data_IF_874547864324
#
_entry.id   IF_874547864324
#
_cell.length_a   1.000
_cell.length_b   1.000
_cell.length_c   1.000
_cell.angle_alpha   90.00
_cell.angle_beta   90.00
_cell.angle_gamma   90.00
#
_symmetry.space_group_name_H-M   'P 1'
#
loop_
_entity.id
_entity.type
_entity.pdbx_description
1 polymer ?
2 non-polymer ?
3 water ?
#
# COMPACT_ATOMS: atom_id res chain seq x y z
N UNK A 11 -15.17 14.67 0.32
CA UNK A 11 -15.60 13.67 1.30
C UNK A 11 -15.12 13.99 2.72
N UNK A 12 -15.87 13.50 3.70
CA UNK A 12 -15.47 13.60 5.10
C UNK A 12 -14.16 12.86 5.35
N UNK A 13 -13.29 13.47 6.14
CA UNK A 13 -12.00 12.92 6.51
C UNK A 13 -12.02 12.55 7.99
N UNK A 14 -10.88 12.05 8.49
CA UNK A 14 -10.74 11.63 9.87
C UNK A 14 -9.88 12.61 10.66
N UNK A 15 -10.28 12.84 11.91
CA UNK A 15 -9.38 13.46 12.88
C UNK A 15 -8.76 12.37 13.73
N UNK A 16 -7.43 12.28 13.80
CA UNK A 16 -6.80 11.14 14.49
C UNK A 16 -7.20 10.94 15.95
N UNK A 17 -7.48 12.01 16.69
CA UNK A 17 -7.79 11.85 18.11
C UNK A 17 -9.23 11.44 18.38
N UNK A 18 -10.11 11.47 17.38
CA UNK A 18 -11.47 10.99 17.52
C UNK A 18 -11.64 9.59 16.95
N UNK A 19 -10.56 8.83 16.84
CA UNK A 19 -10.62 7.48 16.32
C UNK A 19 -10.48 6.49 17.46
N UNK A 20 -11.07 5.31 17.27
CA UNK A 20 -10.78 4.15 18.12
C UNK A 20 -9.49 3.49 17.63
N UNK A 21 -8.54 3.27 18.54
CA UNK A 21 -7.24 2.70 18.20
C UNK A 21 -7.13 1.29 18.75
N UNK A 22 -6.81 0.34 17.88
CA UNK A 22 -6.65 -1.06 18.26
C UNK A 22 -5.21 -1.52 18.11
N UNK A 23 -4.82 -2.48 18.95
CA UNK A 23 -3.48 -3.02 18.98
C UNK A 23 -3.58 -4.52 19.13
N UNK A 24 -2.82 -5.24 18.30
CA UNK A 24 -2.79 -6.70 18.31
C UNK A 24 -1.34 -7.13 18.27
N UNK A 25 -0.93 -7.96 19.23
CA UNK A 25 0.39 -8.56 19.25
C UNK A 25 0.36 -9.81 18.39
N UNK A 26 1.09 -9.79 17.27
CA UNK A 26 1.11 -10.97 16.39
C UNK A 26 2.38 -11.79 16.55
N UNK A 27 3.38 -11.29 17.28
CA UNK A 27 4.66 -11.96 17.48
C UNK A 27 5.33 -11.30 18.70
N UNK A 28 6.33 -11.96 19.30
CA UNK A 28 6.87 -11.46 20.58
C UNK A 28 7.19 -9.97 20.62
N UNK A 29 7.83 -9.41 19.61
CA UNK A 29 8.13 -7.99 19.64
C UNK A 29 7.48 -7.25 18.47
N UNK A 30 6.30 -7.68 18.07
CA UNK A 30 5.61 -7.11 16.92
C UNK A 30 4.14 -6.95 17.26
N UNK A 31 3.67 -5.72 17.38
CA UNK A 31 2.24 -5.46 17.50
C UNK A 31 1.79 -4.56 16.36
N UNK A 32 0.63 -4.86 15.81
CA UNK A 32 0.07 -4.04 14.74
C UNK A 32 -0.98 -3.09 15.33
N UNK A 33 -0.91 -1.85 14.93
CA UNK A 33 -1.85 -0.80 15.27
C UNK A 33 -2.83 -0.63 14.11
N UNK A 34 -4.09 -0.38 14.45
CA UNK A 34 -5.06 -0.04 13.42
C UNK A 34 -6.06 0.94 13.99
N UNK A 35 -6.78 1.60 13.09
CA UNK A 35 -7.90 2.45 13.46
C UNK A 35 -9.18 1.75 13.02
N UNK A 36 -10.25 1.87 13.81
CA UNK A 36 -11.44 1.05 13.60
C UNK A 36 -12.70 1.90 13.60
N UNK A 37 -13.54 1.75 12.58
CA UNK A 37 -14.76 2.54 12.50
C UNK A 37 -15.87 1.77 11.80
N UNK A 38 -17.05 1.73 12.41
CA UNK A 38 -18.25 1.19 11.79
C UNK A 38 -18.59 -0.22 12.24
N UNK A 39 -19.74 -0.68 11.79
CA UNK A 39 -20.16 -2.07 11.97
C UNK A 39 -20.53 -2.68 10.63
N UNK A 40 -20.49 -4.01 10.58
CA UNK A 40 -20.79 -4.75 9.36
C UNK A 40 -19.63 -5.67 9.00
N UNK A 41 -19.58 -6.11 7.74
CA UNK A 41 -18.47 -6.99 7.31
C UNK A 41 -17.12 -6.30 7.49
N UNK A 42 -16.13 -7.08 7.92
CA UNK A 42 -14.81 -6.54 8.21
C UNK A 42 -14.07 -6.21 6.91
N UNK A 43 -13.60 -4.98 6.80
CA UNK A 43 -12.82 -4.51 5.66
C UNK A 43 -11.49 -4.00 6.20
N UNK A 44 -10.41 -4.64 5.78
CA UNK A 44 -9.05 -4.29 6.22
C UNK A 44 -8.33 -3.51 5.13
N UNK A 45 -7.88 -2.30 5.45
CA UNK A 45 -7.26 -1.38 4.50
C UNK A 45 -5.75 -1.36 4.73
N UNK A 46 -4.97 -1.57 3.66
CA UNK A 46 -3.50 -1.70 3.75
C UNK A 46 -2.82 -0.68 2.84
N UNK A 47 -2.16 0.29 3.44
CA UNK A 47 -1.52 1.41 2.74
C UNK A 47 -0.19 0.97 2.12
N UNK A 48 0.37 1.86 1.29
CA UNK A 48 1.63 1.65 0.63
C UNK A 48 2.77 2.46 1.23
N UNK A 49 3.83 2.65 0.43
CA UNK A 49 5.08 3.33 0.76
C UNK A 49 5.07 4.75 0.24
N UNK A 50 5.45 5.75 1.07
CA UNK A 50 5.66 5.63 2.50
C UNK A 50 4.49 6.32 3.21
N UNK A 51 3.49 5.54 3.58
CA UNK A 51 2.22 6.15 3.96
C UNK A 51 1.85 5.78 5.39
N UNK A 52 0.56 5.56 5.65
CA UNK A 52 0.01 5.54 7.01
C UNK A 52 -1.43 5.05 6.91
N UNK A 53 -2.01 4.62 8.04
CA UNK A 53 -3.46 4.43 8.06
C UNK A 53 -4.17 5.68 7.58
N UNK A 54 -3.59 6.85 7.87
CA UNK A 54 -4.20 8.13 7.55
C UNK A 54 -4.34 8.35 6.04
N UNK A 55 -3.62 7.59 5.23
CA UNK A 55 -3.82 7.69 3.79
C UNK A 55 -5.21 7.26 3.38
N UNK A 56 -5.92 6.52 4.24
CA UNK A 56 -7.29 6.11 3.98
C UNK A 56 -8.33 7.09 4.57
N UNK A 57 -7.91 8.31 4.93
CA UNK A 57 -8.78 9.19 5.73
C UNK A 57 -10.11 9.51 5.02
N UNK A 58 -10.12 9.55 3.68
CA UNK A 58 -11.38 9.81 2.98
C UNK A 58 -12.24 8.56 2.79
N UNK A 59 -11.65 7.37 2.87
CA UNK A 59 -12.43 6.15 2.68
C UNK A 59 -13.03 5.64 3.98
N UNK A 60 -12.34 5.81 5.10
CA UNK A 60 -12.77 5.20 6.38
C UNK A 60 -14.18 5.65 6.76
N UNK A 61 -14.50 6.95 6.85
CA UNK A 61 -15.89 7.33 7.16
C UNK A 61 -16.88 6.89 6.11
N UNK A 62 -16.49 6.93 4.82
CA UNK A 62 -17.42 6.59 3.74
C UNK A 62 -17.75 5.11 3.75
N UNK A 63 -16.74 4.25 3.90
CA UNK A 63 -17.01 2.81 3.99
C UNK A 63 -17.83 2.48 5.22
N UNK A 64 -17.52 3.07 6.38
CA UNK A 64 -18.31 2.77 7.57
C UNK A 64 -19.75 3.21 7.39
N UNK A 65 -19.96 4.37 6.77
CA UNK A 65 -21.33 4.84 6.53
C UNK A 65 -22.09 3.90 5.60
N UNK A 66 -21.40 3.26 4.66
CA UNK A 66 -22.04 2.32 3.74
C UNK A 66 -22.33 0.98 4.40
N UNK A 67 -21.98 0.79 5.67
CA UNK A 67 -22.29 -0.44 6.38
C UNK A 67 -21.16 -1.45 6.47
N UNK A 68 -19.92 -0.99 6.61
CA UNK A 68 -18.78 -1.87 6.78
C UNK A 68 -18.03 -1.53 8.07
N UNK A 69 -17.38 -2.49 8.61
CA UNK A 69 -16.50 -2.29 9.76
C UNK A 69 -15.08 -2.14 9.24
N UNK A 70 -14.57 -0.94 9.29
CA UNK A 70 -13.29 -0.61 8.66
C UNK A 70 -12.16 -0.78 9.67
N UNK A 71 -11.12 -1.53 9.29
CA UNK A 71 -9.89 -1.66 10.08
C UNK A 71 -8.77 -1.12 9.20
N UNK A 72 -8.29 0.08 9.52
CA UNK A 72 -7.29 0.73 8.70
C UNK A 72 -5.94 0.58 9.39
N UNK A 73 -5.11 -0.24 8.87
CA UNK A 73 -3.84 -0.48 9.47
C UNK A 73 -2.69 0.50 9.37
N UNK A 74 -1.90 0.54 10.41
CA UNK A 74 -0.50 0.95 10.23
C UNK A 74 0.26 -0.33 9.85
N UNK A 75 0.76 -0.39 8.63
CA UNK A 75 1.46 -1.62 8.24
C UNK A 75 2.75 -1.73 9.04
N UNK A 76 3.28 -2.95 9.12
CA UNK A 76 4.48 -3.19 9.91
C UNK A 76 5.63 -2.28 9.44
N UNK A 77 6.31 -1.65 10.39
CA UNK A 77 7.34 -0.68 10.09
C UNK A 77 6.87 0.77 10.17
N UNK A 78 5.57 1.01 10.26
CA UNK A 78 5.00 2.35 10.13
C UNK A 78 4.27 2.77 11.40
N UNK A 79 4.35 4.07 11.71
CA UNK A 79 3.38 4.69 12.61
C UNK A 79 3.45 4.13 14.02
N UNK A 80 2.31 3.67 14.52
CA UNK A 80 2.26 3.06 15.85
C UNK A 80 2.46 1.56 15.81
N UNK A 81 2.66 0.97 14.63
CA UNK A 81 3.00 -0.44 14.59
C UNK A 81 4.49 -0.63 14.89
N UNK A 82 4.83 -1.81 15.40
CA UNK A 82 6.23 -2.14 15.65
C UNK A 82 7.02 -2.10 14.34
N UNK A 83 8.30 -1.76 14.46
CA UNK A 83 9.25 -1.78 13.34
C UNK A 83 10.46 -2.56 13.78
N UNK A 84 10.40 -3.91 13.76
CA UNK A 84 11.57 -4.69 14.14
C UNK A 84 12.75 -4.31 13.26
N UNK A 85 13.95 -4.50 13.74
CA UNK A 85 15.13 -4.05 12.99
C UNK A 85 15.52 -4.92 11.81
N UNK A 86 15.19 -6.21 11.85
CA UNK A 86 15.70 -7.15 10.87
C UNK A 86 15.04 -6.98 9.50
N UNK A 87 15.85 -7.02 8.44
CA UNK A 87 15.33 -6.76 7.10
C UNK A 87 14.38 -7.86 6.67
N UNK A 88 14.67 -9.12 7.04
CA UNK A 88 13.86 -10.24 6.62
C UNK A 88 12.50 -10.29 7.32
N UNK A 89 12.30 -9.49 8.36
CA UNK A 89 10.98 -9.35 8.96
C UNK A 89 10.00 -8.68 8.01
N UNK A 90 10.45 -8.14 6.89
CA UNK A 90 9.55 -7.44 5.99
C UNK A 90 9.41 -8.13 4.64
N UNK A 91 9.77 -9.41 4.58
CA UNK A 91 9.46 -10.16 3.38
C UNK A 91 7.96 -10.43 3.36
N UNK A 92 7.43 -10.63 2.15
CA UNK A 92 5.97 -10.78 2.01
C UNK A 92 5.48 -12.01 2.76
N UNK A 93 6.30 -13.05 2.81
CA UNK A 93 5.91 -14.26 3.50
C UNK A 93 5.61 -13.99 4.98
N UNK A 94 6.50 -13.29 5.67
CA UNK A 94 6.28 -12.98 7.07
C UNK A 94 5.11 -12.02 7.24
N UNK A 95 5.01 -11.01 6.36
CA UNK A 95 4.00 -9.98 6.49
C UNK A 95 2.60 -10.58 6.37
N UNK A 96 2.40 -11.49 5.43
CA UNK A 96 1.09 -12.10 5.23
C UNK A 96 0.71 -13.01 6.41
N UNK A 97 1.64 -13.83 6.90
CA UNK A 97 1.30 -14.71 8.02
C UNK A 97 0.97 -13.89 9.27
N UNK A 98 1.61 -12.73 9.44
CA UNK A 98 1.23 -11.86 10.55
C UNK A 98 -0.19 -11.32 10.37
N UNK A 99 -0.58 -11.02 9.14
CA UNK A 99 -1.93 -10.52 8.93
C UNK A 99 -2.97 -11.60 9.18
N UNK A 100 -2.62 -12.86 8.91
CA UNK A 100 -3.49 -13.98 9.28
C UNK A 100 -3.59 -14.10 10.80
N UNK A 101 -2.44 -14.03 11.49
CA UNK A 101 -2.45 -14.00 12.95
C UNK A 101 -3.30 -12.85 13.47
N UNK A 102 -3.17 -11.68 12.87
CA UNK A 102 -4.01 -10.53 13.19
C UNK A 102 -5.48 -10.89 13.18
N UNK A 103 -5.96 -11.46 12.06
CA UNK A 103 -7.35 -11.90 11.99
C UNK A 103 -7.66 -12.92 13.07
N UNK A 104 -6.73 -13.85 13.31
CA UNK A 104 -6.95 -14.86 14.35
C UNK A 104 -7.20 -14.21 15.70
N UNK A 105 -6.35 -13.26 16.07
CA UNK A 105 -6.44 -12.68 17.42
C UNK A 105 -7.68 -11.81 17.57
N UNK A 106 -8.15 -11.21 16.47
CA UNK A 106 -9.42 -10.49 16.44
C UNK A 106 -10.63 -11.41 16.36
N UNK A 107 -10.43 -12.73 16.22
CA UNK A 107 -11.57 -13.62 16.05
C UNK A 107 -12.35 -13.40 14.77
N UNK A 108 -11.66 -13.02 13.70
CA UNK A 108 -12.26 -12.83 12.38
C UNK A 108 -11.95 -14.03 11.48
N UNK A 109 -13.00 -14.73 11.05
CA UNK A 109 -12.79 -15.87 10.15
C UNK A 109 -12.31 -15.41 8.78
N UNK A 110 -12.81 -14.27 8.31
CA UNK A 110 -12.44 -13.67 7.04
C UNK A 110 -12.51 -12.16 7.14
N UNK A 111 -11.84 -11.48 6.21
CA UNK A 111 -12.04 -10.06 6.02
C UNK A 111 -11.89 -9.72 4.54
N UNK A 112 -12.55 -8.65 4.10
CA UNK A 112 -12.21 -8.04 2.81
C UNK A 112 -10.87 -7.34 2.97
N UNK A 113 -9.97 -7.52 2.00
CA UNK A 113 -8.68 -6.84 2.04
C UNK A 113 -8.58 -5.87 0.87
N UNK A 114 -8.27 -4.61 1.18
CA UNK A 114 -8.12 -3.57 0.18
C UNK A 114 -6.73 -2.93 0.39
N UNK A 115 -5.92 -2.92 -0.66
CA UNK A 115 -4.57 -2.39 -0.53
C UNK A 115 -4.24 -1.41 -1.64
N UNK A 116 -3.23 -0.60 -1.36
CA UNK A 116 -2.67 0.33 -2.33
C UNK A 116 -1.16 0.18 -2.32
N UNK A 117 -0.56 0.21 -3.50
CA UNK A 117 0.89 0.28 -3.67
C UNK A 117 1.45 -1.00 -3.02
N UNK A 118 2.40 -0.93 -2.08
CA UNK A 118 2.92 -2.14 -1.44
C UNK A 118 1.82 -2.89 -0.67
N UNK A 119 0.85 -2.18 -0.10
CA UNK A 119 -0.27 -2.87 0.50
C UNK A 119 -1.13 -3.59 -0.53
N UNK A 120 -1.16 -3.06 -1.76
CA UNK A 120 -1.80 -3.78 -2.84
C UNK A 120 -1.10 -5.10 -3.14
N UNK A 121 0.23 -5.08 -3.13
CA UNK A 121 0.98 -6.31 -3.32
C UNK A 121 0.66 -7.29 -2.20
N UNK A 122 0.59 -6.79 -0.97
CA UNK A 122 0.33 -7.67 0.16
C UNK A 122 -1.04 -8.33 0.05
N UNK A 123 -2.08 -7.55 -0.29
CA UNK A 123 -3.41 -8.16 -0.32
C UNK A 123 -3.52 -9.15 -1.48
N UNK A 124 -2.76 -8.95 -2.57
CA UNK A 124 -2.77 -9.95 -3.63
C UNK A 124 -2.20 -11.26 -3.13
N UNK A 125 -1.11 -11.22 -2.36
CA UNK A 125 -0.53 -12.48 -1.86
C UNK A 125 -1.38 -13.10 -0.76
N UNK A 126 -2.06 -12.27 0.05
CA UNK A 126 -3.07 -12.80 0.98
C UNK A 126 -4.13 -13.60 0.23
N UNK A 127 -4.65 -13.05 -0.87
CA UNK A 127 -5.65 -13.75 -1.66
C UNK A 127 -5.07 -14.99 -2.30
N UNK A 128 -3.78 -14.96 -2.65
CA UNK A 128 -3.18 -16.09 -3.34
C UNK A 128 -2.91 -17.25 -2.38
N UNK A 129 -2.36 -16.96 -1.22
CA UNK A 129 -1.92 -18.00 -0.29
C UNK A 129 -2.90 -18.26 0.84
N UNK A 130 -3.76 -17.29 1.19
CA UNK A 130 -4.76 -17.48 2.24
C UNK A 130 -6.17 -17.14 1.76
N UNK A 131 -6.62 -17.72 0.64
CA UNK A 131 -7.96 -17.36 0.15
C UNK A 131 -9.05 -17.66 1.16
N UNK A 132 -8.92 -18.76 1.93
CA UNK A 132 -9.93 -19.10 2.93
C UNK A 132 -10.11 -18.00 3.98
N UNK A 133 -9.16 -17.08 4.12
CA UNK A 133 -9.26 -15.99 5.08
C UNK A 133 -9.62 -14.65 4.42
N UNK A 134 -9.70 -14.59 3.08
CA UNK A 134 -9.98 -13.35 2.36
C UNK A 134 -11.36 -13.48 1.72
N UNK A 135 -12.33 -12.71 2.24
CA UNK A 135 -13.67 -12.70 1.67
C UNK A 135 -13.66 -12.13 0.25
N UNK A 136 -12.93 -11.04 0.04
CA UNK A 136 -12.77 -10.44 -1.28
C UNK A 136 -11.54 -9.57 -1.20
N UNK A 137 -10.98 -9.24 -2.37
CA UNK A 137 -9.72 -8.49 -2.43
C UNK A 137 -9.81 -7.39 -3.49
N UNK A 138 -9.28 -6.22 -3.16
CA UNK A 138 -9.25 -5.08 -4.05
C UNK A 138 -7.87 -4.46 -3.97
N UNK A 139 -7.33 -4.05 -5.11
CA UNK A 139 -6.05 -3.35 -5.15
C UNK A 139 -6.19 -2.04 -5.92
N UNK A 140 -5.59 -0.99 -5.39
CA UNK A 140 -5.45 0.28 -6.08
C UNK A 140 -4.06 0.37 -6.68
N UNK A 141 -3.99 0.53 -8.02
CA UNK A 141 -2.76 0.75 -8.78
C UNK A 141 -1.91 -0.52 -8.92
N UNK A 142 -1.72 -1.28 -7.85
CA UNK A 142 -0.79 -2.43 -7.90
C UNK A 142 -1.42 -3.60 -8.63
N UNK A 143 -0.85 -4.05 -9.74
CA UNK A 143 -1.40 -5.19 -10.46
C UNK A 143 -0.93 -6.49 -9.81
N UNK A 144 -1.52 -7.60 -10.26
CA UNK A 144 -1.05 -8.92 -9.84
C UNK A 144 -0.39 -9.57 -11.04
N UNK A 145 0.91 -9.79 -10.95
CA UNK A 145 1.69 -10.41 -12.01
C UNK A 145 2.37 -11.65 -11.41
N UNK A 146 2.01 -12.84 -11.83
CA UNK A 146 2.61 -14.04 -11.23
C UNK A 146 4.12 -14.08 -11.47
N UNK A 147 4.83 -14.62 -10.49
CA UNK A 147 6.28 -14.70 -10.56
C UNK A 147 6.74 -15.48 -11.78
N UNK A 148 7.79 -14.99 -12.43
CA UNK A 148 8.45 -15.73 -13.50
C UNK A 148 9.59 -16.52 -12.88
N UNK A 149 9.47 -17.85 -12.75
CA UNK A 149 10.52 -18.63 -12.09
C UNK A 149 11.82 -18.70 -12.87
N UNK A 150 11.89 -18.10 -14.06
CA UNK A 150 13.08 -18.12 -14.90
C UNK A 150 13.81 -16.78 -14.93
N UNK A 151 13.27 -15.75 -14.28
CA UNK A 151 13.85 -14.41 -14.33
C UNK A 151 13.86 -13.83 -12.93
N UNK A 152 15.07 -13.66 -12.37
CA UNK A 152 15.23 -13.16 -11.01
C UNK A 152 14.67 -11.74 -10.89
N UNK A 153 14.35 -11.30 -9.66
CA UNK A 153 13.64 -10.01 -9.55
C UNK A 153 14.52 -8.80 -9.85
N UNK A 154 15.76 -8.77 -9.37
CA UNK A 154 16.61 -7.61 -9.61
C UNK A 154 16.95 -7.47 -11.10
N UNK A 155 16.92 -8.58 -11.84
CA UNK A 155 17.12 -8.49 -13.27
C UNK A 155 15.91 -7.90 -13.97
N UNK A 156 14.71 -8.26 -13.53
CA UNK A 156 13.50 -7.65 -14.08
C UNK A 156 13.42 -6.16 -13.78
N UNK A 157 14.10 -5.69 -12.73
CA UNK A 157 14.07 -4.27 -12.38
C UNK A 157 14.99 -3.46 -13.29
N UNK A 158 16.11 -4.04 -13.73
CA UNK A 158 17.03 -3.31 -14.60
C UNK A 158 16.48 -3.18 -16.02
N UNK A 159 15.63 -4.13 -16.44
CA UNK A 159 14.97 -4.02 -17.74
C UNK A 159 13.87 -2.97 -17.76
N UNK A 160 13.60 -2.31 -16.64
CA UNK A 160 12.61 -1.23 -16.57
C UNK A 160 13.23 -0.03 -15.89
N UNK A 161 13.45 1.07 -16.60
CA UNK A 161 14.18 2.20 -16.01
C UNK A 161 13.40 2.96 -14.94
N UNK A 162 12.06 2.85 -14.88
CA UNK A 162 11.33 3.61 -13.88
C UNK A 162 11.51 3.01 -12.49
N UNK A 163 11.80 1.72 -12.41
CA UNK A 163 12.09 1.05 -11.13
C UNK A 163 13.56 1.18 -10.72
N UNK A 164 14.24 2.26 -11.15
CA UNK A 164 15.64 2.44 -10.79
C UNK A 164 15.81 2.96 -9.36
N UNK A 165 14.87 3.77 -8.89
CA UNK A 165 14.85 4.13 -7.48
C UNK A 165 14.84 2.90 -6.57
N UNK A 166 14.38 1.74 -7.08
CA UNK A 166 14.34 0.55 -6.25
C UNK A 166 15.74 0.01 -5.97
N UNK A 167 16.67 0.18 -6.90
CA UNK A 167 18.05 -0.20 -6.62
C UNK A 167 18.70 0.77 -5.64
N UNK A 168 18.37 2.05 -5.73
CA UNK A 168 18.85 3.03 -4.76
C UNK A 168 18.34 2.72 -3.36
N UNK A 169 17.18 2.06 -3.25
CA UNK A 169 16.59 1.70 -1.96
C UNK A 169 17.23 0.47 -1.32
N UNK A 170 18.16 -0.20 -1.98
CA UNK A 170 18.57 -1.54 -1.57
C UNK A 170 19.55 -1.51 -0.38
N UNK A 171 20.57 -0.66 -0.41
CA UNK A 171 21.58 -0.74 0.66
C UNK A 171 21.10 -0.01 1.90
N UNK A 172 21.06 -0.69 3.06
CA UNK A 172 20.49 -0.07 4.27
C UNK A 172 21.25 1.18 4.69
N UNK A 173 20.49 2.23 5.01
CA UNK A 173 21.03 3.47 5.49
C UNK A 173 21.12 4.56 4.46
N UNK A 174 21.22 4.20 3.17
CA UNK A 174 21.46 5.20 2.13
C UNK A 174 20.21 6.03 1.87
N UNK A 175 19.14 5.39 1.41
CA UNK A 175 17.90 6.14 1.19
C UNK A 175 17.34 6.70 2.49
N UNK A 176 17.60 6.04 3.63
CA UNK A 176 17.10 6.55 4.91
C UNK A 176 17.63 7.96 5.18
N UNK A 177 18.93 8.17 4.97
CA UNK A 177 19.52 9.48 5.25
C UNK A 177 18.86 10.56 4.40
N UNK A 178 18.52 10.25 3.15
CA UNK A 178 17.93 11.28 2.30
C UNK A 178 16.48 11.55 2.67
N UNK A 179 15.70 10.50 2.91
CA UNK A 179 14.29 10.68 3.20
C UNK A 179 14.07 11.26 4.59
N UNK A 180 14.99 11.01 5.53
CA UNK A 180 14.85 11.49 6.89
C UNK A 180 15.47 12.87 7.10
N UNK A 181 16.23 13.39 6.15
CA UNK A 181 16.98 14.61 6.44
C UNK A 181 16.05 15.79 6.66
N UNK A 182 14.93 15.85 5.94
CA UNK A 182 13.90 16.86 6.20
C UNK A 182 12.58 16.23 5.82
N UNK A 183 11.81 15.84 6.82
CA UNK A 183 10.61 15.03 6.57
C UNK A 183 9.54 15.83 5.85
N UNK A 184 9.36 17.09 6.25
CA UNK A 184 8.37 17.93 5.60
C UNK A 184 8.66 18.07 4.11
N UNK A 185 9.95 18.24 3.77
CA UNK A 185 10.34 18.29 2.37
C UNK A 185 10.08 16.96 1.69
N UNK A 186 10.38 15.85 2.38
CA UNK A 186 10.14 14.53 1.81
C UNK A 186 8.69 14.33 1.42
N UNK A 187 7.75 14.61 2.33
CA UNK A 187 6.36 14.34 2.04
C UNK A 187 5.72 15.39 1.13
N UNK A 188 6.13 16.65 1.24
CA UNK A 188 5.65 17.63 0.28
C UNK A 188 6.17 17.35 -1.13
N UNK A 189 7.34 16.73 -1.24
CA UNK A 189 7.88 16.37 -2.55
C UNK A 189 7.19 15.15 -3.14
N UNK A 190 6.82 14.19 -2.29
CA UNK A 190 6.23 12.95 -2.77
C UNK A 190 4.74 13.10 -3.06
N UNK A 191 4.00 13.70 -2.14
CA UNK A 191 2.53 13.65 -2.18
C UNK A 191 2.02 14.77 -3.07
N UNK A 192 2.09 14.53 -4.38
CA UNK A 192 1.75 15.53 -5.38
C UNK A 192 0.95 14.87 -6.50
N UNK A 193 0.07 15.65 -7.13
CA UNK A 193 -0.60 15.16 -8.33
C UNK A 193 0.43 14.93 -9.43
N UNK A 194 0.06 14.16 -10.44
CA UNK A 194 1.01 13.88 -11.52
C UNK A 194 1.44 15.16 -12.23
N UNK A 195 0.52 16.08 -12.50
CA UNK A 195 0.86 17.35 -13.15
C UNK A 195 1.74 18.24 -12.27
N UNK A 196 1.79 17.97 -10.96
CA UNK A 196 2.63 18.74 -10.03
C UNK A 196 3.95 18.04 -9.71
N UNK A 197 4.21 16.89 -10.30
CA UNK A 197 5.29 16.04 -9.81
C UNK A 197 6.64 16.72 -9.98
N UNK A 198 7.47 16.61 -8.95
CA UNK A 198 8.72 17.36 -8.86
C UNK A 198 9.95 16.47 -8.83
N UNK A 199 9.79 15.16 -8.62
CA UNK A 199 10.91 14.25 -8.43
C UNK A 199 11.07 13.34 -9.65
N UNK A 200 12.31 12.93 -9.90
CA UNK A 200 12.65 12.05 -11.00
C UNK A 200 12.87 10.65 -10.46
N UNK A 201 12.13 9.68 -11.01
CA UNK A 201 12.33 8.27 -10.67
C UNK A 201 13.42 7.63 -11.52
N UNK A 202 13.70 8.17 -12.71
CA UNK A 202 14.75 7.67 -13.58
C UNK A 202 16.10 8.23 -13.17
N UNK A 203 17.13 7.38 -13.28
CA UNK A 203 18.51 7.81 -13.09
C UNK A 203 18.73 8.39 -11.69
N UNK A 204 18.01 7.86 -10.70
CA UNK A 204 18.21 8.28 -9.32
C UNK A 204 19.63 7.97 -8.87
N UNK A 205 20.19 6.85 -9.34
CA UNK A 205 21.51 6.41 -8.90
C UNK A 205 22.64 7.21 -9.55
N UNK A 206 22.45 7.70 -10.77
CA UNK A 206 23.45 8.55 -11.39
C UNK A 206 23.35 10.00 -10.92
N UNK A 207 22.19 10.41 -10.42
CA UNK A 207 21.99 11.76 -9.88
C UNK A 207 22.33 11.84 -8.40
N UNK A 208 22.72 10.73 -7.78
CA UNK A 208 23.07 10.70 -6.37
C UNK A 208 21.94 10.36 -5.43
N UNK A 209 20.74 10.85 -5.72
CA UNK A 209 19.62 10.59 -4.85
C UNK A 209 18.30 10.92 -5.50
N UNK A 210 17.25 10.82 -4.70
CA UNK A 210 15.87 10.93 -5.15
C UNK A 210 15.38 12.37 -5.23
N UNK A 211 15.96 13.28 -4.44
CA UNK A 211 15.48 14.66 -4.34
C UNK A 211 16.53 15.66 -4.78
N UNK A 212 17.62 15.23 -5.42
CA UNK A 212 18.72 16.16 -5.71
C UNK A 212 18.27 17.26 -6.65
N UNK A 213 17.27 16.99 -7.51
CA UNK A 213 16.83 17.98 -8.47
C UNK A 213 15.38 18.39 -8.20
N UNK A 214 15.09 18.70 -6.94
CA UNK A 214 13.79 19.16 -6.47
C UNK A 214 14.03 20.26 -5.44
N UNK A 215 13.08 21.19 -5.30
CA UNK A 215 13.35 22.37 -4.47
C UNK A 215 13.58 22.01 -3.01
N UNK A 216 14.35 22.85 -2.32
CA UNK A 216 14.56 22.64 -0.90
C UNK A 216 13.33 22.99 -0.09
N UNK A 217 12.49 23.90 -0.60
CA UNK A 217 11.21 24.24 0.01
C UNK A 217 10.13 24.10 -1.06
N UNK A 218 9.66 22.87 -1.31
CA UNK A 218 8.64 22.68 -2.35
C UNK A 218 7.30 23.25 -1.95
N UNK A 219 6.51 23.59 -2.95
CA UNK A 219 5.17 24.07 -2.71
C UNK A 219 4.27 22.93 -2.22
N UNK A 220 3.14 23.31 -1.65
CA UNK A 220 2.17 22.36 -1.12
C UNK A 220 1.23 21.91 -2.23
N UNK A 221 1.12 20.60 -2.42
CA UNK A 221 0.25 20.08 -3.48
C UNK A 221 -1.21 20.44 -3.23
N UNK A 222 -1.96 20.56 -4.31
CA UNK A 222 -3.39 20.81 -4.18
C UNK A 222 -4.10 19.69 -3.44
N UNK A 223 -3.49 18.51 -3.36
CA UNK A 223 -4.15 17.35 -2.75
C UNK A 223 -4.15 17.39 -1.22
N UNK A 224 -3.29 18.20 -0.59
CA UNK A 224 -3.03 18.05 0.84
C UNK A 224 -2.90 19.41 1.51
N UNK A 225 -3.22 19.45 2.80
CA UNK A 225 -3.01 20.65 3.60
C UNK A 225 -1.68 20.55 4.34
N UNK A 226 -1.27 21.69 4.89
CA UNK A 226 -0.09 21.70 5.75
C UNK A 226 -0.29 20.81 6.97
N UNK A 227 -1.50 20.83 7.55
CA UNK A 227 -1.76 20.00 8.72
C UNK A 227 -1.64 18.52 8.37
N UNK A 228 -2.10 18.12 7.19
CA UNK A 228 -2.03 16.70 6.84
C UNK A 228 -0.60 16.25 6.61
N UNK A 229 0.23 17.13 6.02
CA UNK A 229 1.65 16.83 5.86
C UNK A 229 2.30 16.61 7.23
N UNK A 230 2.04 17.52 8.18
CA UNK A 230 2.67 17.45 9.49
C UNK A 230 2.27 16.19 10.26
N UNK A 231 1.10 15.62 9.98
CA UNK A 231 0.76 14.33 10.58
C UNK A 231 1.71 13.23 10.11
N UNK A 232 1.89 13.10 8.80
CA UNK A 232 2.88 12.14 8.31
C UNK A 232 4.25 12.41 8.92
N UNK A 233 4.66 13.69 8.97
CA UNK A 233 5.94 14.02 9.57
C UNK A 233 6.02 13.48 10.99
N UNK A 234 4.96 13.71 11.77
CA UNK A 234 4.98 13.24 13.16
C UNK A 234 5.05 11.72 13.23
N UNK A 235 4.34 11.04 12.34
CA UNK A 235 4.36 9.58 12.33
C UNK A 235 5.74 9.02 12.02
N UNK A 236 6.46 9.62 11.05
CA UNK A 236 7.74 9.07 10.66
C UNK A 236 8.89 9.49 11.57
N UNK A 237 8.65 10.43 12.49
CA UNK A 237 9.61 10.68 13.55
C UNK A 237 9.72 9.50 14.50
N UNK A 238 8.72 8.60 14.51
CA UNK A 238 8.67 7.51 15.48
C UNK A 238 9.67 6.42 15.13
N UNK A 239 9.67 5.96 13.88
CA UNK A 239 10.52 4.85 13.48
C UNK A 239 11.39 5.15 12.27
N UNK A 240 11.22 6.29 11.63
CA UNK A 240 12.04 6.58 10.48
C UNK A 240 11.65 5.73 9.29
N UNK A 241 12.53 5.73 8.28
CA UNK A 241 12.23 5.13 7.00
C UNK A 241 12.80 3.72 6.84
N UNK A 242 13.57 3.21 7.81
CA UNK A 242 14.21 1.91 7.62
C UNK A 242 13.18 0.80 7.44
N UNK A 243 12.20 0.72 8.34
CA UNK A 243 11.17 -0.29 8.23
C UNK A 243 10.39 -0.21 6.93
N UNK A 244 9.89 0.98 6.59
CA UNK A 244 9.28 1.13 5.27
C UNK A 244 10.18 0.70 4.12
N UNK A 245 11.46 1.12 4.11
CA UNK A 245 12.32 0.76 2.99
C UNK A 245 12.57 -0.74 2.92
N UNK A 246 12.58 -1.42 4.07
CA UNK A 246 12.82 -2.86 4.11
C UNK A 246 11.82 -3.66 3.30
N UNK A 247 10.62 -3.11 3.05
CA UNK A 247 9.67 -3.77 2.16
C UNK A 247 10.25 -3.99 0.77
N UNK A 248 11.22 -3.17 0.34
CA UNK A 248 11.90 -3.33 -0.95
C UNK A 248 13.12 -4.22 -0.90
N UNK A 249 13.53 -4.66 0.28
CA UNK A 249 14.82 -5.31 0.43
C UNK A 249 14.69 -6.82 0.54
N UNK A 250 13.61 -7.38 0.01
CA UNK A 250 13.35 -8.82 0.11
C UNK A 250 12.93 -9.41 -1.23
N UNK A 251 13.46 -8.86 -2.34
CA UNK A 251 12.92 -9.23 -3.65
C UNK A 251 13.18 -10.70 -3.98
N UNK A 252 14.36 -11.22 -3.63
CA UNK A 252 14.64 -12.61 -3.94
C UNK A 252 13.80 -13.56 -3.10
N UNK A 253 13.66 -13.28 -1.80
CA UNK A 253 12.81 -14.17 -0.99
C UNK A 253 11.34 -14.07 -1.39
N UNK A 254 10.86 -12.86 -1.69
CA UNK A 254 9.48 -12.71 -2.17
C UNK A 254 9.27 -13.47 -3.48
N UNK A 255 10.27 -13.45 -4.34
CA UNK A 255 10.19 -14.13 -5.62
C UNK A 255 10.19 -15.64 -5.43
N UNK A 256 11.07 -16.16 -4.56
CA UNK A 256 11.08 -17.60 -4.28
C UNK A 256 9.75 -18.05 -3.68
N UNK A 257 9.20 -17.27 -2.75
CA UNK A 257 7.92 -17.61 -2.13
C UNK A 257 6.79 -17.58 -3.17
N UNK A 258 6.75 -16.51 -3.97
CA UNK A 258 5.73 -16.40 -5.00
C UNK A 258 5.80 -17.53 -6.00
N UNK A 259 7.01 -18.03 -6.28
CA UNK A 259 7.18 -19.13 -7.22
C UNK A 259 6.55 -20.42 -6.69
N UNK A 260 6.48 -20.59 -5.36
CA UNK A 260 5.89 -21.79 -4.79
C UNK A 260 4.41 -21.93 -5.08
N UNK A 261 3.78 -20.92 -5.66
CA UNK A 261 2.34 -20.91 -5.84
C UNK A 261 1.95 -21.02 -7.31
N UNK A 262 2.90 -21.30 -8.20
CA UNK A 262 2.77 -20.81 -9.57
C UNK A 262 1.57 -21.41 -10.31
N UNK A 263 1.31 -22.69 -10.15
CA UNK A 263 0.22 -23.27 -10.90
C UNK A 263 -1.18 -23.03 -10.37
N UNK A 264 -1.51 -21.83 -9.88
CA UNK A 264 -2.78 -21.62 -9.20
C UNK A 264 -3.34 -20.23 -9.48
N UNK A 265 -4.67 -20.15 -9.45
CA UNK A 265 -5.41 -18.92 -9.68
C UNK A 265 -5.99 -18.40 -8.36
N UNK A 266 -6.43 -17.16 -8.40
CA UNK A 266 -7.17 -16.53 -7.32
C UNK A 266 -8.65 -16.61 -7.68
N UNK A 267 -9.42 -17.32 -6.86
CA UNK A 267 -10.80 -17.65 -7.19
C UNK A 267 -11.82 -16.84 -6.42
N UNK A 268 -11.38 -15.96 -5.53
CA UNK A 268 -12.29 -15.19 -4.69
C UNK A 268 -12.69 -13.93 -5.44
N UNK A 269 -13.78 -13.24 -5.05
CA UNK A 269 -14.13 -11.97 -5.71
C UNK A 269 -13.01 -10.95 -5.60
N UNK A 270 -12.77 -10.23 -6.69
CA UNK A 270 -11.58 -9.39 -6.78
C UNK A 270 -11.83 -8.13 -7.61
N UNK A 271 -11.13 -7.07 -7.26
CA UNK A 271 -11.27 -5.80 -7.97
C UNK A 271 -9.89 -5.19 -8.20
N UNK A 272 -9.61 -4.80 -9.43
CA UNK A 272 -8.38 -4.08 -9.78
C UNK A 272 -8.76 -2.67 -10.21
N UNK A 273 -8.20 -1.66 -9.52
CA UNK A 273 -8.45 -0.25 -9.81
C UNK A 273 -7.19 0.37 -10.39
N UNK A 274 -7.25 0.77 -11.65
CA UNK A 274 -6.10 1.38 -12.30
C UNK A 274 -6.24 2.91 -12.28
N UNK A 275 -5.09 3.58 -12.36
CA UNK A 275 -5.01 5.04 -12.26
C UNK A 275 -4.29 5.58 -13.49
N UNK A 276 -5.00 6.40 -14.28
CA UNK A 276 -4.52 6.80 -15.59
C UNK A 276 -3.15 7.45 -15.56
N UNK A 277 -2.84 8.21 -14.50
CA UNK A 277 -1.62 9.02 -14.47
C UNK A 277 -0.60 8.50 -13.45
N UNK A 278 -0.75 7.26 -12.97
CA UNK A 278 0.34 6.63 -12.22
C UNK A 278 1.39 6.16 -13.23
N UNK A 279 2.49 6.91 -13.31
CA UNK A 279 3.51 6.66 -14.31
C UNK A 279 4.48 5.55 -13.90
N UNK A 280 4.34 4.99 -12.71
CA UNK A 280 5.15 3.85 -12.27
C UNK A 280 4.31 2.58 -12.32
N UNK A 281 3.19 2.57 -11.59
CA UNK A 281 2.25 1.44 -11.64
C UNK A 281 1.22 1.76 -12.72
N UNK A 282 1.64 1.60 -13.96
CA UNK A 282 0.82 2.05 -15.08
C UNK A 282 -0.32 1.06 -15.31
N UNK A 283 -1.48 1.53 -15.81
CA UNK A 283 -2.63 0.63 -15.99
C UNK A 283 -2.34 -0.58 -16.87
N UNK A 284 -1.51 -0.42 -17.89
CA UNK A 284 -1.30 -1.55 -18.79
C UNK A 284 -0.58 -2.71 -18.11
N UNK A 285 0.07 -2.47 -16.97
CA UNK A 285 0.68 -3.57 -16.22
C UNK A 285 -0.34 -4.56 -15.69
N UNK A 286 -1.62 -4.22 -15.68
CA UNK A 286 -2.67 -5.10 -15.18
C UNK A 286 -3.34 -5.91 -16.28
N UNK A 287 -2.84 -5.82 -17.52
CA UNK A 287 -3.68 -6.07 -18.69
C UNK A 287 -4.15 -7.53 -18.83
N UNK A 288 -3.39 -8.52 -18.36
CA UNK A 288 -3.91 -9.89 -18.48
C UNK A 288 -4.18 -10.52 -17.11
N UNK A 289 -4.62 -9.70 -16.15
CA UNK A 289 -4.90 -10.25 -14.83
C UNK A 289 -6.09 -11.20 -14.86
N UNK A 290 -7.01 -11.02 -15.83
CA UNK A 290 -8.18 -11.88 -15.95
C UNK A 290 -7.81 -13.35 -16.15
N UNK A 291 -6.69 -13.63 -16.83
CA UNK A 291 -6.32 -15.01 -17.05
C UNK A 291 -5.95 -15.73 -15.75
N UNK A 292 -5.60 -14.99 -14.70
CA UNK A 292 -5.25 -15.56 -13.40
C UNK A 292 -6.35 -15.41 -12.36
N UNK A 293 -7.24 -14.44 -12.54
CA UNK A 293 -8.23 -14.07 -11.53
C UNK A 293 -9.58 -14.10 -12.24
N UNK A 294 -10.24 -15.26 -12.31
CA UNK A 294 -11.40 -15.38 -13.20
C UNK A 294 -12.56 -14.47 -12.83
N UNK A 295 -12.75 -14.16 -11.55
CA UNK A 295 -13.86 -13.33 -11.12
C UNK A 295 -13.44 -11.87 -10.91
N UNK A 296 -12.41 -11.44 -11.63
CA UNK A 296 -11.86 -10.09 -11.44
C UNK A 296 -12.77 -9.04 -12.07
N UNK A 297 -13.07 -8.01 -11.31
CA UNK A 297 -13.74 -6.82 -11.82
C UNK A 297 -12.77 -5.65 -11.78
N UNK A 298 -13.13 -4.58 -12.50
CA UNK A 298 -12.23 -3.46 -12.76
C UNK A 298 -12.90 -2.13 -12.46
N UNK A 299 -12.11 -1.21 -11.91
CA UNK A 299 -12.41 0.20 -11.97
C UNK A 299 -11.23 0.91 -12.58
N UNK A 300 -11.44 2.14 -13.08
CA UNK A 300 -10.37 2.91 -13.68
C UNK A 300 -10.67 4.39 -13.43
N UNK A 301 -9.67 5.12 -12.94
CA UNK A 301 -9.86 6.50 -12.55
C UNK A 301 -8.99 7.38 -13.46
N UNK A 302 -9.66 8.22 -14.25
CA UNK A 302 -8.95 9.18 -15.08
C UNK A 302 -8.39 10.33 -14.23
N UNK A 303 -7.35 10.97 -14.75
CA UNK A 303 -6.72 12.12 -14.11
C UNK A 303 -6.21 11.81 -12.71
N UNK A 304 -5.97 10.53 -12.43
CA UNK A 304 -5.57 10.07 -11.12
C UNK A 304 -4.12 9.60 -11.15
N UNK A 305 -3.29 10.16 -10.28
CA UNK A 305 -1.90 9.79 -10.16
C UNK A 305 -1.68 8.63 -9.19
N UNK A 306 -0.45 8.57 -8.66
CA UNK A 306 -0.12 7.46 -7.78
C UNK A 306 -0.86 7.50 -6.45
N UNK A 307 -1.18 8.69 -5.92
CA UNK A 307 -1.71 8.80 -4.56
C UNK A 307 -3.24 8.77 -4.59
N UNK A 308 -3.73 7.59 -5.00
CA UNK A 308 -5.09 7.43 -5.51
C UNK A 308 -6.14 7.89 -4.50
N UNK A 309 -6.01 7.47 -3.24
CA UNK A 309 -7.02 7.75 -2.23
C UNK A 309 -7.20 9.24 -1.99
N UNK A 310 -6.12 10.01 -1.99
CA UNK A 310 -6.24 11.44 -1.75
C UNK A 310 -6.31 12.26 -3.03
N UNK A 311 -5.92 11.68 -4.17
CA UNK A 311 -6.06 12.37 -5.45
C UNK A 311 -7.52 12.40 -5.88
N UNK A 312 -8.18 11.24 -5.93
CA UNK A 312 -9.58 11.14 -6.35
C UNK A 312 -10.41 10.39 -5.30
N UNK A 313 -10.57 10.97 -4.10
CA UNK A 313 -11.23 10.22 -3.02
C UNK A 313 -12.69 9.87 -3.32
N UNK A 314 -13.44 10.78 -3.93
CA UNK A 314 -14.85 10.53 -4.21
C UNK A 314 -15.01 9.38 -5.20
N UNK A 315 -14.20 9.38 -6.27
CA UNK A 315 -14.21 8.29 -7.25
C UNK A 315 -13.82 6.96 -6.61
N UNK A 316 -12.75 6.97 -5.80
CA UNK A 316 -12.33 5.76 -5.09
C UNK A 316 -13.48 5.25 -4.21
N UNK A 317 -14.08 6.14 -3.43
CA UNK A 317 -15.17 5.74 -2.53
C UNK A 317 -16.32 5.12 -3.31
N UNK A 318 -16.72 5.76 -4.40
CA UNK A 318 -17.81 5.24 -5.23
C UNK A 318 -17.47 3.85 -5.77
N UNK A 319 -16.26 3.68 -6.30
CA UNK A 319 -15.88 2.39 -6.88
C UNK A 319 -15.89 1.30 -5.81
N UNK A 320 -15.30 1.58 -4.65
CA UNK A 320 -15.16 0.56 -3.62
C UNK A 320 -16.53 0.16 -3.05
N UNK A 321 -17.39 1.13 -2.77
CA UNK A 321 -18.69 0.81 -2.17
C UNK A 321 -19.58 0.05 -3.14
N UNK A 322 -19.54 0.42 -4.43
CA UNK A 322 -20.33 -0.34 -5.41
C UNK A 322 -19.85 -1.78 -5.50
N UNK A 323 -18.54 -2.00 -5.47
CA UNK A 323 -18.00 -3.34 -5.59
C UNK A 323 -18.24 -4.15 -4.31
N UNK A 324 -17.98 -3.55 -3.15
CA UNK A 324 -18.28 -4.21 -1.87
C UNK A 324 -19.74 -4.64 -1.79
N UNK A 325 -20.66 -3.76 -2.20
CA UNK A 325 -22.09 -4.06 -2.05
C UNK A 325 -22.53 -5.21 -2.93
N UNK A 326 -21.86 -5.42 -4.07
CA UNK A 326 -22.30 -6.47 -4.97
C UNK A 326 -21.51 -7.77 -4.81
N UNK A 327 -20.20 -7.69 -4.62
CA UNK A 327 -19.33 -8.87 -4.68
C UNK A 327 -18.80 -9.33 -3.34
N UNK A 328 -18.68 -8.46 -2.35
CA UNK A 328 -18.16 -8.84 -1.05
C UNK A 328 -19.25 -9.07 -0.03
N UNK A 329 -20.38 -8.38 -0.16
CA UNK A 329 -21.50 -8.55 0.73
C UNK A 329 -22.50 -9.52 0.13
X LIG B 1 7.50 -3.77 -6.18
X LIG B 1 8.23 -4.69 -6.42
X LIG B 1 6.54 -2.59 -5.87
X LIG B 1 5.96 5.97 -5.21
X LIG B 1 5.87 4.53 -5.67
X LIG B 1 7.08 -1.28 -5.69
X LIG B 1 6.19 -0.25 -5.42
X LIG B 1 6.75 1.20 -5.22
X LIG B 1 6.35 3.59 -4.52
X LIG B 1 4.57 9.22 -10.70
X LIG B 1 4.66 8.70 -8.37
X LIG B 1 4.72 7.32 -8.61
X LIG B 1 5.13 6.43 -7.60
X LIG B 1 5.50 6.93 -6.36
X LIG B 1 9.19 -5.86 -6.73
X LIG B 1 8.53 -7.15 -6.34
X LIG B 1 8.39 -5.76 -9.16
X LIG B 1 5.20 -2.81 -5.76
X LIG B 1 4.32 -1.76 -5.49
X LIG B 1 4.83 -0.47 -5.32
X LIG B 1 7.38 6.30 -4.78
X LIG B 1 8.45 6.16 -5.72
X LIG B 1 9.75 6.47 -5.34
X LIG B 1 10.00 6.91 -4.03
X LIG B 1 8.95 7.04 -3.11
X LIG B 1 7.63 6.73 -3.50
X LIG B 1 5.44 8.29 -6.12
X LIG B 1 5.02 9.18 -7.12
X LIG B 1 4.36 10.24 -11.57
X LIG B 1 3.78 8.13 -11.06
X LIG B 1 5.87 8.84 -10.74
X LIG B 1 5.85 2.26 -4.71
X LIG B 1 9.49 -5.87 -8.16
X LIG B 1 8.69 -5.78 -10.56
X LIG B 1 4.24 9.62 -9.41
X LIG B 1 10.84 -6.01 -8.61
X LIG B 1 7.27 -5.65 -8.79
X LIG B 1 7.89 1.44 -5.46
#
# INVERSE_FOLDING_TARGET
>A
MASLNTPAPLPTSCNPSDMSHGYVTVKPRVRLHFVELGSGPAVCLCHGFPESWYSWRYQIPALAQAGYRVLAMDMKGYGESSAPPEIEEYCMEVLCKEMVTFLDKLGLSQAVFIGHDWGGMLVWYMALFYPERVRAVASLNTPFIPANPNMSPLESIKANPVFDYQLYFQEPGVAEAELEQNLSRTFKSLFRASDESVLSMHKVCEAGGLFVNSPEEPSLSRMVTEEEIQFYVQQFKKSGFRGPLNWYRNMERNWKWACKSLGRKILIPALMVTAEKDFVLVPQMSQHMEDWIPHLKRGHIEDCGHWTQMDKPTEVNQILIKWLDSDARNPPVVSKMLLEHHHHHH
>B hetero
1 OWW C18 C19 C17 C10 C11 C16 C15 C14 C12 C02 C06 C07 C08 C09 C20 C21 C24 C27 C28 C29 C31 C32 C33 C34 C35 C36 C37 C38 F01 F03 F04 N13 N22 N25 O05 O23 O26 O30
#
